data_IF_904221052197
#
_entry.id   IF_904221052197
#
_cell.length_a   1.000
_cell.length_b   1.000
_cell.length_c   1.000
_cell.angle_alpha   90.00
_cell.angle_beta   90.00
_cell.angle_gamma   90.00
#
_symmetry.space_group_name_H-M   'P 1'
#
loop_
_entity.id
_entity.type
_entity.pdbx_description
1 polymer ?
#
# COMPACT_ATOMS: atom_id res chain seq x y z
N UNK A 1 0.24 -24.35 -26.39
CA UNK A 1 1.27 -23.89 -27.39
C UNK A 1 0.88 -24.96 -28.81
N UNK A 2 0.31 -26.15 -28.70
CA UNK A 2 -0.33 -26.57 -29.93
C UNK A 2 -1.70 -26.17 -29.98
N UNK A 3 -1.89 -25.44 -31.47
CA UNK A 3 -3.05 -25.07 -31.36
C UNK A 3 -3.25 -24.10 -32.70
N UNK A 4 -3.90 -23.73 -33.67
CA UNK A 4 -4.07 -22.80 -35.01
C UNK A 4 -3.59 -21.92 -34.87
N UNK A 5 -3.11 -21.10 -33.49
CA UNK A 5 -2.30 -20.08 -33.33
C UNK A 5 -1.10 -20.17 -32.93
N UNK A 6 -0.50 -21.36 -33.41
CA UNK A 6 0.74 -22.06 -33.08
C UNK A 6 2.24 -21.00 -33.79
N UNK A 7 3.08 -20.32 -33.26
CA UNK A 7 4.12 -20.04 -33.81
C UNK A 7 4.77 -21.03 -34.35
N UNK A 8 4.57 -22.45 -33.91
CA UNK A 8 5.53 -23.48 -35.00
C UNK A 8 5.42 -23.81 -36.32
N UNK A 9 6.39 -23.97 -37.06
CA UNK A 9 5.98 -24.31 -38.34
C UNK A 9 4.84 -25.65 -38.43
N UNK A 10 4.13 -25.17 -39.43
CA UNK A 10 3.20 -26.56 -39.66
C UNK A 10 3.31 -27.86 -40.26
N UNK A 11 4.76 -28.08 -40.53
CA UNK A 11 5.09 -29.13 -40.91
C UNK A 11 5.05 -30.25 -39.23
N UNK A 12 5.54 -28.99 -38.28
CA UNK A 12 5.52 -29.91 -36.73
C UNK A 12 3.93 -30.15 -36.25
N UNK A 13 3.41 -29.35 -36.42
CA UNK A 13 1.95 -29.25 -36.34
C UNK A 13 1.18 -30.31 -37.11
N UNK A 14 1.15 -30.49 -38.34
CA UNK A 14 0.70 -31.49 -38.91
C UNK A 14 1.78 -32.72 -38.51
N UNK A 15 2.49 -33.12 -38.38
CA UNK A 15 3.16 -34.48 -38.30
C UNK A 15 2.86 -34.67 -36.33
N UNK A 16 2.23 -33.95 -35.60
CA UNK A 16 1.69 -34.19 -34.52
C UNK A 16 -0.01 -34.15 -34.62
N UNK A 17 -0.55 -33.68 -35.05
CA UNK A 17 -1.51 -34.02 -35.33
C UNK A 17 -2.59 -35.53 -35.98
N UNK A 18 -0.97 -35.66 -37.52
CA UNK A 18 -1.48 -37.01 -38.00
C UNK A 18 -0.80 -38.03 -37.40
N UNK A 19 0.00 -38.11 -36.05
CA UNK A 19 0.34 -39.17 -35.63
C UNK A 19 1.50 -39.89 -36.52
N UNK A 20 2.29 -39.04 -37.10
CA UNK A 20 3.68 -39.85 -37.60
C UNK A 20 4.35 -40.67 -36.81
N UNK A 21 5.03 -41.33 -37.74
CA UNK A 21 6.29 -42.16 -36.85
C UNK A 21 7.34 -40.29 -36.53
N UNK A 22 7.93 -41.01 -35.16
CA UNK A 22 8.44 -39.88 -34.88
C UNK A 22 7.86 -38.60 -34.21
N UNK A 23 6.49 -38.89 -34.08
CA UNK A 23 5.75 -37.41 -33.21
C UNK A 23 5.86 -37.57 -31.82
N UNK A 24 6.00 -38.54 -31.21
CA UNK A 24 6.32 -38.45 -29.56
C UNK A 24 7.53 -38.34 -29.08
N UNK A 25 8.59 -38.33 -29.98
CA UNK A 25 9.61 -37.80 -29.55
C UNK A 25 9.82 -36.63 -29.62
N UNK A 26 9.33 -36.04 -30.76
CA UNK A 26 8.64 -34.50 -30.97
C UNK A 26 7.95 -33.30 -29.87
N UNK A 27 6.92 -34.53 -30.08
CA UNK A 27 5.81 -33.58 -28.37
C UNK A 27 6.83 -33.88 -27.33
N UNK A 28 7.17 -34.68 -26.78
CA UNK A 28 8.19 -35.03 -25.77
C UNK A 28 9.45 -33.69 -25.71
N UNK A 29 9.83 -33.75 -26.89
CA UNK A 29 11.09 -32.51 -27.05
C UNK A 29 10.34 -31.16 -26.44
N UNK A 30 9.15 -30.86 -27.35
CA UNK A 30 8.62 -29.47 -27.44
C UNK A 30 8.24 -29.07 -25.96
N UNK A 31 7.25 -30.69 -25.30
CA UNK A 31 6.90 -30.10 -23.90
C UNK A 31 7.87 -29.41 -22.87
N UNK A 32 9.60 -30.11 -23.02
CA UNK A 32 10.64 -29.64 -22.25
C UNK A 32 10.41 -28.00 -22.30
N UNK A 33 9.92 -27.53 -23.46
CA UNK A 33 10.16 -25.60 -23.46
C UNK A 33 8.36 -24.95 -22.62
N UNK A 34 7.51 -25.79 -23.96
CA UNK A 34 6.59 -25.62 -23.17
C UNK A 34 5.63 -25.81 -21.96
N UNK A 35 6.27 -26.66 -20.96
CA UNK A 35 6.49 -26.54 -19.83
C UNK A 35 6.90 -25.58 -18.31
N UNK A 36 8.52 -25.49 -19.24
CA UNK A 36 9.57 -24.13 -18.56
C UNK A 36 8.60 -22.84 -18.31
N UNK A 37 8.25 -22.51 -19.90
CA UNK A 37 7.39 -21.40 -20.46
C UNK A 37 6.13 -21.37 -19.56
N UNK A 38 5.48 -22.13 -19.47
CA UNK A 38 4.23 -21.84 -18.69
C UNK A 38 4.49 -21.91 -17.14
N UNK A 39 5.68 -22.63 -16.70
CA UNK A 39 5.92 -22.09 -15.25
C UNK A 39 6.28 -20.77 -14.99
N UNK A 40 7.48 -20.28 -15.88
CA UNK A 40 7.64 -18.85 -16.20
C UNK A 40 6.81 -17.85 -15.91
N UNK A 41 5.56 -17.96 -17.07
CA UNK A 41 4.46 -17.25 -16.88
C UNK A 41 3.85 -17.09 -16.20
N UNK A 42 3.83 -18.22 -15.43
CA UNK A 42 2.78 -18.56 -13.94
C UNK A 42 3.69 -17.46 -13.09
N UNK A 43 4.76 -17.52 -12.61
CA UNK A 43 5.65 -16.95 -11.98
C UNK A 43 5.69 -15.51 -11.79
N UNK A 44 5.97 -15.38 -13.32
CA UNK A 44 5.57 -13.97 -13.36
C UNK A 44 4.13 -13.42 -13.18
N UNK A 45 3.54 -13.71 -13.59
CA UNK A 45 1.45 -13.23 -13.24
C UNK A 45 1.75 -13.67 -11.51
N UNK A 46 2.38 -14.65 -10.95
CA UNK A 46 1.91 -14.75 -9.67
C UNK A 46 2.71 -13.42 -9.09
N UNK A 47 3.90 -12.83 -9.53
CA UNK A 47 5.02 -11.55 -8.56
C UNK A 47 3.87 -10.46 -8.98
N UNK A 48 3.22 -10.60 -9.87
CA UNK A 48 2.55 -8.67 -10.12
C UNK A 48 1.54 -9.40 -9.27
N UNK A 49 0.67 -10.27 -9.00
CA UNK A 49 -0.62 -10.70 -8.96
C UNK A 49 -0.67 -10.28 -7.15
N UNK A 50 -0.87 -9.00 -6.52
CA UNK A 50 -0.70 -8.58 -5.13
C UNK A 50 -1.49 -9.68 -4.65
N UNK A 51 -2.77 -9.25 -4.70
CA UNK A 51 -3.86 -10.52 -3.67
C UNK A 51 -3.86 -11.62 -3.85
N UNK A 52 -2.72 -12.27 -5.06
CA UNK A 52 -1.83 -13.99 -4.83
C UNK A 52 -1.01 -14.08 -3.92
N UNK A 53 0.04 -13.02 -3.79
CA UNK A 53 0.92 -13.31 -2.68
C UNK A 53 0.69 -12.12 -1.46
N UNK A 54 -0.52 -11.98 -1.18
CA UNK A 54 -1.10 -11.40 0.13
C UNK A 54 -0.45 -12.62 1.06
N UNK A 55 0.57 -11.80 2.30
CA UNK A 55 0.31 -12.79 3.57
C UNK A 55 -0.13 -12.53 4.48
N UNK A 56 -0.52 -13.03 5.21
CA UNK A 56 -1.19 -13.23 6.56
C UNK A 56 -0.71 -11.53 7.69
N UNK A 57 -1.49 -10.56 7.69
CA UNK A 57 -0.33 -9.45 8.53
C UNK A 57 0.85 -9.07 7.56
N UNK A 58 0.13 -8.63 6.53
CA UNK A 58 0.76 -7.86 5.41
C UNK A 58 2.55 -8.30 5.55
N UNK A 59 2.91 -9.39 5.69
CA UNK A 59 4.37 -10.19 6.04
C UNK A 59 4.97 -9.96 4.11
N UNK A 60 4.53 -10.11 3.22
CA UNK A 60 5.25 -9.99 1.65
C UNK A 60 5.56 -8.94 1.57
N UNK A 61 6.68 -8.94 0.87
CA UNK A 61 7.31 -7.89 0.69
C UNK A 61 6.82 -6.40 -0.33
N UNK A 62 5.84 -6.79 -0.53
CA UNK A 62 5.01 -5.41 -1.41
C UNK A 62 3.95 -4.98 -0.39
N UNK A 63 3.42 -5.69 0.49
CA UNK A 63 2.77 -5.14 1.63
C UNK A 63 3.69 -4.33 2.59
N UNK A 64 5.14 -4.70 2.81
CA UNK A 64 5.95 -3.95 3.88
C UNK A 64 6.89 -2.95 3.08
N UNK A 65 6.58 -2.79 1.80
CA UNK A 65 7.39 -2.08 0.99
C UNK A 65 5.78 -0.50 1.18
N UNK A 66 4.26 -1.04 0.92
CA UNK A 66 3.50 -0.22 1.32
C UNK A 66 3.50 0.54 2.51
N UNK A 67 3.45 -0.26 3.66
CA UNK A 67 3.81 -0.19 4.68
C UNK A 67 4.86 1.13 4.99
N UNK A 68 6.29 1.05 4.56
CA UNK A 68 6.94 1.69 4.31
C UNK A 68 6.48 3.05 3.65
N UNK A 69 5.56 3.07 2.77
CA UNK A 69 4.90 4.55 1.90
C UNK A 69 4.65 5.37 3.02
N UNK A 70 4.00 5.11 4.12
CA UNK A 70 2.67 5.41 5.53
C UNK A 70 3.86 6.07 6.74
N UNK A 71 5.24 5.65 6.38
CA UNK A 71 6.21 5.67 7.62
C UNK A 71 5.79 4.73 8.59
N UNK A 72 5.35 3.32 8.44
CA UNK A 72 4.98 2.11 9.09
C UNK A 72 5.95 0.96 9.04
N UNK A 73 7.19 0.98 8.07
CA UNK A 73 8.25 0.27 7.28
C UNK A 73 9.33 0.22 7.85
N UNK A 74 9.38 1.31 9.48
CA UNK A 74 10.49 1.42 10.28
C UNK A 74 10.55 -0.06 11.02
N UNK A 75 11.68 -0.63 11.59
CA UNK A 75 12.02 -1.23 12.43
C UNK A 75 11.69 -1.18 13.65
N UNK A 76 10.40 -1.49 14.37
CA UNK A 76 9.78 -1.15 15.63
C UNK A 76 9.09 -0.24 15.66
N UNK A 77 8.73 0.43 14.35
CA UNK A 77 7.30 1.22 14.91
C UNK A 77 6.21 0.47 15.18
N UNK A 78 6.13 -1.09 14.41
CA UNK A 78 5.00 -2.12 14.51
C UNK A 78 4.58 -2.37 16.07
N UNK A 79 5.31 -2.56 16.77
CA UNK A 79 5.87 -2.11 18.08
C UNK A 79 5.04 -1.36 19.47
N UNK A 80 5.10 0.26 18.44
CA UNK A 80 4.57 1.18 19.04
C UNK A 80 3.12 1.21 18.91
N UNK A 81 2.69 0.31 18.35
CA UNK A 81 0.75 0.49 17.84
C UNK A 81 -0.04 -0.50 17.98
N UNK A 82 -0.82 -0.48 19.07
CA UNK A 82 -1.25 -1.32 19.80
C UNK A 82 -2.30 -1.99 18.94
N UNK A 83 -2.47 -2.10 17.73
CA UNK A 83 -3.10 -3.00 16.53
C UNK A 83 -1.86 -3.85 15.82
N UNK A 84 -2.74 -4.74 15.08
CA UNK A 84 -1.53 -4.88 13.67
C UNK A 84 -1.38 -4.13 12.42
N UNK A 85 -0.53 -3.82 12.51
CA UNK A 85 -0.19 -3.10 11.14
C UNK A 85 -0.72 -2.96 9.87
N UNK A 86 -1.19 -4.23 9.22
CA UNK A 86 -1.50 -4.68 7.93
C UNK A 86 -3.45 -4.14 8.20
N UNK A 87 -3.67 -3.92 9.24
CA UNK A 87 -5.00 -2.50 9.21
C UNK A 87 -5.01 -1.60 8.64
N UNK A 88 -3.76 -1.08 8.56
CA UNK A 88 -3.02 0.59 7.80
C UNK A 88 -3.26 0.04 6.41
N UNK A 89 -3.10 -0.76 5.99
CA UNK A 89 -3.11 -1.08 4.26
C UNK A 89 -4.62 -0.43 4.05
N UNK A 90 -5.72 -0.60 4.28
CA UNK A 90 -6.98 -0.22 4.15
C UNK A 90 -6.76 1.16 4.11
N UNK A 91 -5.55 1.91 5.10
CA UNK A 91 -5.71 3.32 4.87
C UNK A 91 -4.71 4.08 4.27
N UNK A 92 -3.97 3.21 3.50
CA UNK A 92 -2.97 3.92 2.43
C UNK A 92 -3.35 5.04 1.92
N UNK A 93 -4.56 5.62 1.26
CA UNK A 93 -5.05 6.91 0.28
C UNK A 93 -4.89 7.63 1.26
N UNK A 94 -5.84 7.29 2.61
CA UNK A 94 -5.87 8.21 3.68
C UNK A 94 -4.26 8.76 4.09
N UNK A 95 -3.76 7.50 4.24
CA UNK A 95 -2.41 8.35 5.19
C UNK A 95 -1.32 8.70 4.15
N UNK A 96 -0.95 8.29 2.76
CA UNK A 96 0.00 8.64 1.71
C UNK A 96 -0.37 10.24 1.85
N UNK A 97 -1.40 11.00 2.13
CA UNK A 97 -1.48 12.25 1.99
C UNK A 97 -0.97 13.10 3.28
N UNK A 98 0.17 14.45 2.88
CA UNK A 98 0.91 14.90 3.99
C UNK A 98 -0.22 15.48 5.36
N UNK A 99 -1.37 16.11 4.29
CA UNK A 99 -2.65 16.69 5.16
C UNK A 99 -3.62 15.89 5.89
N UNK A 100 -3.70 15.72 7.38
CA UNK A 100 -4.51 14.57 8.42
C UNK A 100 -5.69 15.40 8.07
N UNK A 101 -6.70 15.49 7.56
CA UNK A 101 -8.17 15.68 6.92
C UNK A 101 -8.78 14.84 7.96
N UNK A 102 -10.20 15.70 7.95
CA UNK A 102 -11.03 15.29 9.02
C UNK A 102 -11.75 14.02 8.63
N UNK A 103 -11.70 13.85 7.31
CA UNK A 103 -11.99 12.35 6.71
C UNK A 103 -11.13 11.07 7.06
N UNK A 104 -9.56 11.30 6.76
CA UNK A 104 -8.60 10.59 7.19
C UNK A 104 -8.56 10.01 8.67
N UNK A 105 -9.18 10.54 9.79
CA UNK A 105 -9.08 10.77 10.92
C UNK A 105 -10.42 10.38 11.53
N UNK A 106 -11.39 10.29 10.80
CA UNK A 106 -12.75 9.35 10.86
C UNK A 106 -12.58 7.81 10.61
N UNK A 107 -11.78 7.84 9.35
CA UNK A 107 -11.59 6.40 8.33
C UNK A 107 -10.59 5.50 9.45
N UNK A 108 -10.06 6.57 10.59
CA UNK A 108 -8.59 5.93 11.22
C UNK A 108 -9.72 5.58 12.42
N UNK A 109 -10.79 6.05 13.16
CA UNK A 109 -11.52 5.65 14.44
C UNK A 109 -12.26 4.38 13.75
N UNK A 110 -12.39 4.72 12.71
CA UNK A 110 -13.56 3.37 12.15
C UNK A 110 -13.04 2.28 11.79
N UNK A 111 -11.62 2.31 11.32
CA UNK A 111 -11.01 1.22 11.33
C UNK A 111 -10.20 0.66 13.07
N UNK A 112 -10.45 0.92 13.55
CA UNK A 112 -9.69 0.84 14.71
C UNK A 112 -10.72 0.75 15.64
N UNK A 113 -12.43 1.19 15.45
CA UNK A 113 -12.73 0.86 16.84
C UNK A 113 -14.69 1.26 15.85
N UNK A 114 -14.73 -0.27 15.07
CA UNK A 114 -15.89 -0.35 14.21
C UNK A 114 -17.21 0.58 14.43
N UNK A 115 -17.31 0.49 15.70
CA UNK A 115 -19.16 1.04 16.22
C UNK A 115 -18.83 2.21 16.59
N UNK A 116 -17.55 2.96 16.60
CA UNK A 116 -17.56 4.17 17.27
C UNK A 116 -17.76 5.15 16.03
N UNK A 117 -18.96 6.11 16.19
CA UNK A 117 -18.39 7.29 15.25
C UNK A 117 -17.59 8.68 15.69
N UNK A 118 -16.99 9.10 14.76
CA UNK A 118 -15.79 10.33 14.83
C UNK A 118 -16.61 11.66 14.81
N UNK A 119 -16.70 12.59 15.57
CA UNK A 119 -17.20 13.82 14.96
C UNK A 119 -16.11 14.92 14.97
N UNK A 120 -15.97 15.87 14.73
CA UNK A 120 -14.73 16.58 14.08
C UNK A 120 -15.07 17.60 14.12
N UNK A 121 -14.71 18.66 15.40
CA UNK A 121 -15.23 20.49 15.03
C UNK A 121 -13.83 21.04 15.04
N UNK A 122 -14.17 21.95 14.13
CA UNK A 122 -12.83 22.56 13.33
C UNK A 122 -13.66 23.76 13.29
N UNK A 123 -12.54 25.11 14.24
CA UNK A 123 -11.52 25.14 14.54
C UNK A 123 -11.94 25.16 16.29
N UNK A 124 -11.22 24.07 17.55
CA UNK A 124 -11.12 24.40 18.72
C UNK A 124 -10.27 25.16 19.35
N UNK A 125 -11.34 26.36 20.20
CA UNK A 125 -10.45 27.19 20.85
C UNK A 125 -9.30 27.07 21.43
N UNK A 126 -7.96 26.98 21.66
CA UNK A 126 -6.95 26.61 22.74
C UNK A 126 -6.80 27.93 23.34
N UNK A 127 -6.60 27.52 25.43
CA UNK A 127 -6.45 28.31 26.00
C UNK A 127 -4.31 28.10 26.18
N UNK A 128 -3.93 29.44 25.98
CA UNK A 128 -2.64 29.52 25.87
C UNK A 128 -1.88 29.93 27.28
N UNK A 129 -0.67 29.77 27.74
CA UNK A 129 -0.45 30.39 28.97
C UNK A 129 0.48 31.40 28.16
N UNK A 130 0.22 32.94 29.04
CA UNK A 130 1.41 34.15 28.71
C UNK A 130 2.08 34.76 30.00
N UNK A 131 3.21 34.54 29.19
CA UNK A 131 4.02 35.10 29.99
C UNK A 131 4.15 36.36 30.52
N UNK A 132 4.72 36.60 29.35
CA UNK A 132 4.26 38.69 29.53
C UNK A 132 2.79 38.69 28.71
N UNK A 133 2.45 39.31 29.82
CA UNK A 133 1.24 40.09 29.85
C UNK A 133 1.03 41.53 29.04
N UNK A 134 0.53 41.86 28.11
CA UNK A 134 0.78 43.27 27.91
C UNK A 134 -0.01 44.50 28.84
N UNK A 135 0.87 45.30 29.69
CA UNK A 135 0.51 46.67 30.30
C UNK A 135 0.87 47.83 30.03
N UNK A 136 0.02 49.06 30.68
CA UNK A 136 0.08 50.23 30.55
C UNK A 136 1.15 50.72 31.23
N UNK A 137 2.39 50.61 31.02
CA UNK A 137 3.60 50.91 32.09
C UNK A 137 5.17 51.27 31.24
N UNK A 138 6.03 52.32 31.94
CA UNK A 138 6.64 53.10 31.26
C UNK A 138 7.93 51.66 30.74
N UNK A 139 7.85 50.84 31.93
CA UNK A 139 9.26 49.97 31.39
C UNK A 139 8.47 48.95 30.68
N UNK A 140 7.59 48.85 30.16
CA UNK A 140 7.03 47.46 29.34
C UNK A 140 6.03 47.72 28.32
N UNK A 141 7.10 49.06 26.62
CA UNK A 141 6.59 49.30 25.92
C UNK A 141 6.51 48.01 24.93
N UNK A 142 5.17 47.99 24.80
CA UNK A 142 5.03 46.84 23.43
C UNK A 142 4.46 47.30 22.57
N UNK A 143 5.55 47.21 21.21
CA UNK A 143 5.18 47.83 19.26
C UNK A 143 3.47 47.12 18.96
N UNK A 144 3.03 47.98 18.32
CA UNK A 144 1.92 47.64 17.64
C UNK A 144 2.31 46.84 16.59
N UNK A 145 3.39 46.87 15.77
CA UNK A 145 3.89 45.61 14.86
C UNK A 145 3.93 44.09 15.51
N UNK A 146 3.84 43.95 16.65
CA UNK A 146 3.39 42.50 17.83
C UNK A 146 1.97 42.45 17.50
N UNK A 147 1.72 41.12 17.19
CA UNK A 147 0.00 41.22 17.26
C UNK A 147 -0.14 40.36 19.09
N UNK A 148 -0.44 42.11 19.42
CA UNK A 148 -0.56 42.13 20.93
C UNK A 148 -1.33 40.81 21.90
N UNK A 149 -1.20 40.34 22.76
CA UNK A 149 -2.34 38.86 22.96
C UNK A 149 -2.96 39.95 24.40
N UNK A 150 -4.04 40.27 24.53
CA UNK A 150 -4.74 41.65 25.70
C UNK A 150 -4.75 40.09 26.51
N UNK A 151 -4.41 40.43 27.96
CA UNK A 151 -4.81 40.11 28.96
C UNK A 151 -6.12 40.38 29.83
#
# INVERSE_FOLDING_TARGET
>A
MYGVDSPLPTSWLDDITQRREGHEALTSFLDIFSHRITTQYYRIWRKYAYPATFEEGGRDATSQCLLGLVGLGIPGTAEQVATPVSRFLALLGAMRLPTRNAEGIRALVSLLAPDTCALITEPDPVKVHIDNRSGLGAGNRIRLSQRATLG
#
